data_IF_028127789797
#
_entry.id   IF_028127789797
#
_cell.length_a   1.000
_cell.length_b   1.000
_cell.length_c   1.000
_cell.angle_alpha   90.00
_cell.angle_beta   90.00
_cell.angle_gamma   90.00
#
_symmetry.space_group_name_H-M   'P 1'
#
loop_
_entity.id
_entity.type
_entity.pdbx_description
1 polymer ?
#
# COMPACT_ATOMS: atom_id res chain seq x y z
N UNK A 1 19.34 -19.18 15.78
CA UNK A 1 18.87 -18.58 16.60
C UNK A 1 17.85 -18.67 17.62
N UNK A 2 17.87 -18.29 19.02
CA UNK A 2 16.86 -19.09 19.82
C UNK A 2 15.42 -18.26 20.11
N UNK A 3 14.31 -18.30 20.24
CA UNK A 3 13.15 -18.13 20.02
C UNK A 3 13.34 -17.15 20.72
N UNK A 4 12.08 -15.77 20.48
CA UNK A 4 11.91 -15.01 21.65
C UNK A 4 11.37 -15.69 22.54
N UNK A 5 11.99 -15.55 23.71
CA UNK A 5 10.73 -15.45 25.22
C UNK A 5 9.16 -15.41 24.73
N UNK A 6 8.37 -16.78 25.18
CA UNK A 6 7.24 -16.64 25.04
C UNK A 6 6.59 -15.54 26.18
N UNK A 7 6.04 -14.31 25.91
CA UNK A 7 5.13 -13.27 27.07
C UNK A 7 4.88 -14.14 28.23
N UNK A 8 4.68 -13.49 29.44
CA UNK A 8 4.35 -13.76 30.51
C UNK A 8 3.06 -14.07 30.73
N UNK A 9 2.11 -15.07 30.92
CA UNK A 9 1.11 -15.47 30.75
C UNK A 9 0.36 -14.05 31.04
N UNK A 10 -1.02 -13.86 30.54
CA UNK A 10 -1.79 -12.94 30.17
C UNK A 10 -2.52 -12.54 31.45
N UNK A 11 -2.16 -12.30 32.22
CA UNK A 11 -2.97 -11.91 33.66
C UNK A 11 -4.32 -10.89 33.09
N UNK A 12 -5.28 -10.82 33.73
CA UNK A 12 -6.37 -10.48 33.57
C UNK A 12 -6.27 -8.76 34.15
N UNK A 13 -4.90 -7.96 34.03
CA UNK A 13 -4.35 -7.15 34.54
C UNK A 13 -3.80 -6.38 33.31
N UNK A 14 -3.95 -5.64 32.59
CA UNK A 14 -3.50 -4.85 31.74
C UNK A 14 -1.93 -4.53 32.12
N UNK A 15 -1.52 -4.29 31.18
CA UNK A 15 0.38 -3.94 31.49
C UNK A 15 0.74 -2.48 31.81
N UNK A 16 1.27 -2.09 33.05
CA UNK A 16 1.61 -0.78 32.64
C UNK A 16 2.35 -0.76 31.41
N UNK A 17 2.25 1.10 31.25
CA UNK A 17 2.75 1.35 29.90
C UNK A 17 4.08 1.57 29.95
N UNK A 18 5.18 1.24 30.78
CA UNK A 18 6.58 1.66 30.80
C UNK A 18 6.76 0.22 30.89
N UNK A 19 6.05 -1.11 31.15
CA UNK A 19 6.31 -2.29 31.20
C UNK A 19 6.09 -2.94 29.58
N UNK A 20 5.54 -2.06 28.89
CA UNK A 20 4.94 -2.15 27.31
C UNK A 20 5.84 -1.85 25.82
N UNK A 21 6.70 -1.32 27.21
CA UNK A 21 7.87 -0.02 26.16
C UNK A 21 9.29 -0.90 26.62
N UNK A 22 9.53 -1.39 27.84
CA UNK A 22 10.39 -2.08 27.67
C UNK A 22 10.54 -3.52 27.53
N UNK A 23 9.19 -4.35 27.19
CA UNK A 23 9.74 -5.45 26.63
C UNK A 23 9.52 -5.58 25.53
N UNK A 24 9.29 -4.98 24.38
CA UNK A 24 9.54 -5.07 22.75
C UNK A 24 11.61 -4.42 23.01
N UNK A 25 12.62 -4.26 23.51
CA UNK A 25 13.52 -3.55 23.61
C UNK A 25 14.57 -4.57 23.72
N UNK A 26 13.83 -5.67 25.25
CA UNK A 26 14.48 -7.32 25.65
C UNK A 26 14.31 -7.96 24.60
N UNK A 27 12.90 -8.38 24.35
CA UNK A 27 12.20 -9.80 23.35
C UNK A 27 12.56 -9.78 22.37
N UNK A 28 12.13 -8.27 21.52
CA UNK A 28 12.07 -8.43 19.90
C UNK A 28 13.16 -7.93 19.48
N UNK A 29 14.02 -6.67 20.28
CA UNK A 29 14.61 -5.66 18.99
C UNK A 29 15.76 -6.98 18.89
N UNK A 30 16.35 -7.69 19.82
CA UNK A 30 17.91 -7.90 19.38
C UNK A 30 17.32 -9.10 18.35
N UNK A 31 16.31 -9.77 18.08
CA UNK A 31 16.28 -10.63 17.16
C UNK A 31 15.34 -9.96 15.50
N UNK A 32 15.36 -8.64 15.55
CA UNK A 32 14.76 -7.95 14.62
C UNK A 32 16.13 -7.47 13.45
N UNK A 33 15.80 -8.01 12.13
CA UNK A 33 16.46 -7.71 10.73
C UNK A 33 16.11 -6.14 11.31
N UNK A 34 17.51 -5.62 11.00
CA UNK A 34 17.29 -3.62 11.01
C UNK A 34 17.43 -3.11 9.78
N UNK A 35 16.94 -2.99 9.39
CA UNK A 35 16.18 -2.31 8.05
C UNK A 35 16.42 -1.10 8.19
N UNK A 36 16.26 -0.49 9.23
CA UNK A 36 17.05 1.09 9.31
C UNK A 36 19.25 0.99 9.74
N UNK A 37 19.34 0.42 9.59
CA UNK A 37 21.10 -0.20 9.12
C UNK A 37 21.50 0.78 8.50
N UNK A 38 22.21 1.49 7.99
CA UNK A 38 23.14 1.52 7.07
C UNK A 38 23.98 0.89 6.88
N UNK A 39 24.26 -0.50 7.40
CA UNK A 39 24.57 -1.58 6.92
C UNK A 39 24.04 -2.55 6.19
N UNK A 40 22.74 -2.70 5.96
CA UNK A 40 21.96 -3.46 5.61
C UNK A 40 22.11 -3.18 3.86
N UNK A 41 22.81 -4.55 3.52
CA UNK A 41 22.46 -4.53 2.16
C UNK A 41 21.85 -5.25 1.39
N UNK A 42 21.14 -6.29 2.21
CA UNK A 42 20.12 -7.11 1.49
C UNK A 42 18.78 -6.17 0.90
N UNK A 43 18.26 -7.30 -0.33
CA UNK A 43 17.16 -6.51 -1.24
C UNK A 43 17.22 -5.10 -1.35
N UNK A 44 16.06 -4.28 -1.53
CA UNK A 44 15.83 -3.31 -1.95
C UNK A 44 15.74 -2.05 -0.49
N UNK A 45 16.02 -0.92 -0.04
CA UNK A 45 15.98 -0.29 0.97
C UNK A 45 14.77 0.35 1.21
N UNK A 46 13.85 -0.08 2.64
CA UNK A 46 12.61 0.36 2.75
C UNK A 46 13.23 1.73 3.41
N UNK A 47 12.95 2.49 2.96
CA UNK A 47 13.63 4.15 2.86
C UNK A 47 12.28 4.94 3.31
N UNK A 48 12.81 5.34 4.66
CA UNK A 48 11.68 6.29 5.48
C UNK A 48 12.05 7.34 6.03
N UNK A 49 11.45 8.28 6.33
CA UNK A 49 11.90 10.12 6.46
C UNK A 49 10.81 10.33 7.89
N UNK A 50 10.99 11.32 8.61
CA UNK A 50 10.56 11.98 9.39
C UNK A 50 8.93 12.51 9.48
N UNK A 51 8.66 12.96 7.81
CA UNK A 51 7.31 13.38 7.10
C UNK A 51 6.93 12.09 7.05
N UNK A 52 7.09 10.87 6.47
CA UNK A 52 6.03 10.10 5.91
C UNK A 52 6.07 9.27 7.85
N UNK A 53 6.57 8.81 8.50
CA UNK A 53 6.26 9.04 10.02
C UNK A 53 5.59 9.69 10.59
N UNK A 54 5.42 11.00 10.38
CA UNK A 54 4.50 11.47 10.95
C UNK A 54 3.22 11.60 10.29
N UNK A 55 2.95 11.50 9.13
CA UNK A 55 1.98 11.59 8.56
C UNK A 55 1.15 10.37 8.32
N UNK A 56 2.15 9.22 8.47
CA UNK A 56 1.47 7.68 8.27
C UNK A 56 1.28 7.74 9.40
N UNK A 57 2.27 7.39 9.84
CA UNK A 57 2.24 6.19 11.62
C UNK A 57 1.33 7.07 12.77
N UNK A 58 1.89 8.34 12.65
CA UNK A 58 1.13 9.67 13.64
C UNK A 58 -0.49 9.94 13.42
N UNK A 59 -0.83 10.58 12.23
CA UNK A 59 -1.51 11.61 11.90
C UNK A 59 -2.65 10.34 11.92
N UNK A 60 -2.11 9.89 10.25
CA UNK A 60 -3.27 9.51 9.89
C UNK A 60 -3.79 7.92 10.87
N UNK A 61 -2.84 7.15 11.52
CA UNK A 61 -3.51 6.84 12.83
C UNK A 61 -4.37 6.86 13.53
N UNK A 62 -3.81 8.07 14.11
CA UNK A 62 -4.36 9.07 15.21
C UNK A 62 -6.16 9.10 14.39
N UNK A 63 -6.69 10.16 13.38
CA UNK A 63 -7.67 10.42 13.09
C UNK A 63 -8.47 8.88 12.67
N UNK A 64 -7.57 7.40 12.37
CA UNK A 64 -8.23 6.46 11.64
C UNK A 64 -9.66 6.42 11.03
N UNK A 65 -9.50 7.26 9.62
CA UNK A 65 -10.50 7.27 8.91
C UNK A 65 -10.47 6.19 7.99
N UNK A 66 -11.59 5.95 7.67
CA UNK A 66 -11.75 4.83 6.38
C UNK A 66 -12.31 5.24 5.44
N UNK A 67 -11.55 5.34 4.10
CA UNK A 67 -12.01 6.41 2.90
C UNK A 67 -13.02 4.94 1.95
N UNK A 68 -13.75 4.28 1.90
CA UNK A 68 -14.17 3.30 0.93
C UNK A 68 -15.30 3.95 0.01
N UNK A 69 -15.92 4.87 0.39
CA UNK A 69 -16.40 6.21 -0.17
C UNK A 69 -15.80 7.47 -0.16
N UNK A 70 -16.29 8.62 -1.26
CA UNK A 70 -15.68 9.79 -1.34
C UNK A 70 -16.47 10.01 -0.09
N UNK A 71 -17.88 10.05 0.12
CA UNK A 71 -18.36 10.71 1.44
C UNK A 71 -18.03 10.08 2.80
N UNK A 72 -17.72 9.03 2.50
CA UNK A 72 -16.98 8.60 3.73
C UNK A 72 -15.69 9.44 4.67
N UNK A 73 -15.14 9.67 3.61
CA UNK A 73 -13.89 11.13 4.03
C UNK A 73 -13.38 11.77 2.57
N UNK A 74 -13.83 12.90 2.35
CA UNK A 74 -13.84 13.50 1.31
C UNK A 74 -12.07 14.16 1.25
N UNK A 75 -11.81 14.68 2.35
CA UNK A 75 -10.06 15.07 2.34
C UNK A 75 -9.21 13.72 1.98
N UNK A 76 -9.84 12.61 2.67
CA UNK A 76 -8.83 11.65 2.45
C UNK A 76 -8.21 11.14 0.17
N UNK A 77 -9.56 10.74 0.27
CA UNK A 77 -9.88 10.81 -1.14
C UNK A 77 -9.22 11.41 -2.09
N UNK A 78 -9.40 13.01 -1.71
CA UNK A 78 -9.27 14.29 -2.32
C UNK A 78 -7.40 13.93 -2.56
N UNK A 79 -6.65 13.63 -0.97
CA UNK A 79 -5.55 14.20 -0.48
C UNK A 79 -4.75 12.88 -1.45
N UNK A 80 -5.38 11.48 -1.60
CA UNK A 80 -4.65 10.88 -2.40
C UNK A 80 -4.80 10.50 -3.94
N UNK A 81 -5.75 11.72 -4.66
CA UNK A 81 -5.63 11.69 -6.00
C UNK A 81 -4.98 13.26 -6.07
N UNK A 82 -4.54 13.67 -5.34
CA UNK A 82 -3.59 15.25 -5.42
C UNK A 82 -2.26 14.89 -5.35
N UNK A 83 -2.20 13.95 -4.38
CA UNK A 83 -0.37 12.73 -4.32
C UNK A 83 -0.31 11.59 -5.36
N UNK A 84 -0.69 11.84 -5.89
CA UNK A 84 -1.02 10.80 -7.27
C UNK A 84 -0.51 11.81 -8.39
N UNK A 85 -1.55 12.87 -8.40
CA UNK A 85 -0.96 13.26 -9.73
C UNK A 85 -0.10 14.11 -9.58
N UNK A 86 0.83 14.83 -8.30
CA UNK A 86 1.93 15.07 -8.03
C UNK A 86 3.15 14.20 -8.62
N UNK A 87 2.69 12.90 -8.22
CA UNK A 87 3.73 11.97 -8.65
C UNK A 87 4.07 11.80 -10.01
N UNK A 88 2.62 11.67 -10.75
CA UNK A 88 2.34 11.21 -12.38
C UNK A 88 2.89 12.18 -12.85
N UNK A 89 3.46 13.51 -12.02
CA UNK A 89 4.09 14.92 -12.61
C UNK A 89 5.31 14.59 -12.37
N UNK A 90 6.05 14.64 -11.48
CA UNK A 90 7.02 13.96 -10.98
C UNK A 90 7.99 13.08 -11.78
N UNK A 91 7.03 11.63 -12.08
CA UNK A 91 7.74 11.17 -13.24
C UNK A 91 7.53 11.36 -14.67
N UNK A 92 6.80 12.28 -15.06
CA UNK A 92 6.57 12.59 -16.67
C UNK A 92 5.84 11.92 -17.06
N UNK A 93 4.78 11.56 -16.55
CA UNK A 93 3.96 10.32 -16.90
C UNK A 93 2.76 11.16 -18.03
N UNK A 94 2.44 10.73 -19.40
CA UNK A 94 1.13 11.15 -19.87
C UNK A 94 -0.26 11.71 -19.40
N UNK A 95 -0.56 12.62 -19.49
CA UNK A 95 -1.96 12.95 -19.03
C UNK A 95 -3.15 12.17 -19.11
N UNK A 96 -2.84 11.39 -19.72
CA UNK A 96 -3.80 9.93 -19.60
C UNK A 96 -3.91 9.43 -18.37
N UNK A 97 -3.23 9.84 -17.61
CA UNK A 97 -2.77 9.04 -16.29
C UNK A 97 -3.12 9.31 -15.65
N UNK A 98 -3.69 10.59 -15.56
CA UNK A 98 -4.01 11.87 -14.80
C UNK A 98 -5.10 11.80 -14.05
N UNK A 99 -5.57 12.12 -12.99
CA UNK A 99 -6.93 12.08 -12.37
C UNK A 99 -7.63 13.98 -12.97
N UNK A 100 -6.95 14.95 -12.68
CA UNK A 100 -6.55 16.02 -13.64
C UNK A 100 -5.95 16.42 -14.33
N UNK A 101 -6.32 16.99 -15.51
CA UNK A 101 -5.32 17.64 -16.48
C UNK A 101 -4.88 18.81 -15.99
N UNK A 102 -3.42 18.67 -16.30
CA UNK A 102 -2.48 19.73 -16.04
C UNK A 102 -2.90 21.07 -16.61
N UNK A 103 -3.59 22.07 -16.36
CA UNK A 103 -3.12 23.75 -16.99
C UNK A 103 -4.92 24.28 -17.44
N UNK A 104 -5.85 22.94 -17.65
CA UNK A 104 -7.07 23.63 -17.89
C UNK A 104 -8.01 23.35 -16.37
N UNK A 105 -8.29 23.10 -15.93
CA UNK A 105 -9.13 22.34 -14.76
C UNK A 105 -10.02 21.13 -15.02
N UNK A 106 -9.93 20.52 -16.05
CA UNK A 106 -10.27 19.46 -16.65
C UNK A 106 -10.32 18.20 -16.20
N UNK A 107 -11.18 17.24 -16.60
CA UNK A 107 -11.31 16.42 -15.59
C UNK A 107 -10.25 15.03 -17.08
N UNK A 108 -9.59 14.44 -15.94
CA UNK A 108 -8.87 13.49 -16.82
C UNK A 108 -9.33 12.19 -17.03
N UNK A 109 -9.11 11.72 -18.36
CA UNK A 109 -9.66 10.53 -18.40
C UNK A 109 -9.09 9.45 -18.07
N UNK A 110 -8.27 9.45 -16.88
CA UNK A 110 -7.29 8.08 -16.20
C UNK A 110 -7.47 8.36 -14.75
N UNK A 111 -6.49 8.20 -14.02
CA UNK A 111 -6.32 8.09 -12.53
C UNK A 111 -5.50 7.05 -11.81
N UNK A 112 -5.23 6.79 -10.62
CA UNK A 112 -4.20 6.48 -9.96
C UNK A 112 -5.32 6.06 -8.74
N UNK A 113 -4.84 4.90 -7.76
CA UNK A 113 -5.01 4.54 -6.34
C UNK A 113 -4.08 3.76 -5.92
N UNK A 114 -3.52 4.09 -4.41
CA UNK A 114 -2.24 3.78 -3.45
C UNK A 114 -2.70 2.91 -3.12
N UNK A 115 -1.87 1.81 -3.60
CA UNK A 115 -2.45 0.11 -2.92
C UNK A 115 -1.43 -0.38 -2.22
N UNK A 116 -1.22 -1.28 -1.53
CA UNK A 116 -0.27 -1.78 0.19
C UNK A 116 0.88 -2.51 -0.72
N UNK A 117 0.81 -3.36 -1.84
CA UNK A 117 1.66 -3.93 -2.53
C UNK A 117 1.78 -3.97 -4.02
N UNK A 118 3.33 -4.25 -4.74
CA UNK A 118 2.70 -3.91 -6.43
C UNK A 118 2.06 -5.64 -6.81
N UNK A 119 1.76 -6.29 -5.86
CA UNK A 119 1.28 -7.52 -6.31
C UNK A 119 -0.42 -7.15 -5.89
N UNK A 120 -1.02 -6.84 -5.48
CA UNK A 120 -2.10 -5.95 -5.52
C UNK A 120 -2.57 -5.65 -6.84
N UNK A 121 -1.45 -4.47 -7.31
CA UNK A 121 -1.66 -3.41 -8.80
C UNK A 121 -1.55 -4.89 -9.54
N UNK A 122 -1.08 -5.88 -9.33
CA UNK A 122 -1.09 -6.85 -10.73
C UNK A 122 -2.08 -7.88 -10.15
N UNK A 123 -2.50 -8.23 -9.85
CA UNK A 123 -3.55 -8.44 -8.90
C UNK A 123 -5.19 -8.30 -10.12
N UNK A 124 -5.36 -6.58 -9.72
CA UNK A 124 -6.36 -5.77 -10.09
C UNK A 124 -6.52 -5.03 -11.14
N UNK A 125 -5.04 -5.53 -12.13
CA UNK A 125 -4.99 -5.07 -13.44
C UNK A 125 -5.03 -6.69 -14.17
N UNK A 126 -4.67 -7.84 -13.34
CA UNK A 126 -4.92 -9.11 -14.66
C UNK A 126 -6.17 -9.17 -14.48
N UNK A 127 -7.04 -9.14 -12.89
CA UNK A 127 -8.23 -8.91 -13.06
C UNK A 127 -9.07 -7.99 -14.39
N UNK A 128 -8.93 -7.54 -13.98
CA UNK A 128 -9.29 -6.19 -15.55
C UNK A 128 -9.37 -6.85 -16.37
N UNK A 129 -8.35 -7.31 -17.11
CA UNK A 129 -7.41 -8.25 -18.30
C UNK A 129 -8.51 -8.98 -18.63
N UNK A 130 -8.40 -10.02 -17.76
CA UNK A 130 -8.87 -11.26 -17.68
C UNK A 130 -10.62 -11.01 -18.03
N UNK A 131 -11.17 -10.32 -17.30
CA UNK A 131 -12.67 -9.84 -17.78
C UNK A 131 -13.24 -9.23 -19.12
N UNK A 132 -12.05 -8.25 -19.56
CA UNK A 132 -12.18 -7.72 -20.40
C UNK A 132 -12.07 -8.88 -21.48
N UNK A 133 -11.05 -9.88 -21.68
CA UNK A 133 -11.12 -10.42 -22.75
C UNK A 133 -11.77 -11.81 -22.96
N UNK A 134 -12.54 -11.99 -21.50
CA UNK A 134 -13.77 -12.87 -21.91
C UNK A 134 -15.06 -12.65 -22.67
N UNK A 135 -14.85 -11.06 -21.99
CA UNK A 135 -16.06 -10.38 -22.60
C UNK A 135 -16.13 -10.06 -24.39
N UNK A 136 -14.57 -10.22 -24.72
CA UNK A 136 -14.24 -9.87 -25.97
C UNK A 136 -14.54 -11.05 -26.83
N UNK A 137 -14.55 -12.18 -25.97
CA UNK A 137 -14.49 -13.68 -26.79
C UNK A 137 -15.96 -14.39 -26.67
N UNK A 138 -16.72 -13.13 -26.16
CA UNK A 138 -18.08 -13.37 -25.93
C UNK A 138 -18.37 -15.12 -25.06
N UNK A 139 -17.67 -15.12 -24.64
CA UNK A 139 -17.14 -16.75 -23.80
C UNK A 139 -18.14 -16.86 -22.57
N UNK A 140 -19.41 -17.46 -22.64
CA UNK A 140 -20.91 -17.54 -21.32
C UNK A 140 -20.23 -17.48 -20.00
N UNK A 141 -19.87 -16.20 -19.26
CA UNK A 141 -18.87 -16.43 -18.17
C UNK A 141 -17.46 -17.21 -18.17
N UNK A 142 -16.67 -17.81 -17.31
CA UNK A 142 -15.43 -18.13 -16.98
C UNK A 142 -14.96 -19.59 -17.93
N UNK A 143 -15.88 -20.44 -18.96
CA UNK A 143 -15.91 -20.96 -19.42
C UNK A 143 -14.68 -21.11 -20.52
N UNK A 144 -13.85 -19.98 -20.74
CA UNK A 144 -13.48 -19.37 -21.89
C UNK A 144 -12.09 -19.32 -21.03
N UNK A 145 -12.09 -19.32 -19.83
CA UNK A 145 -10.52 -19.15 -19.18
C UNK A 145 -9.31 -19.42 -19.20
N UNK A 146 -9.23 -20.91 -19.44
CA UNK A 146 -8.13 -22.00 -19.96
C UNK A 146 -7.58 -21.59 -21.62
N UNK A 147 -8.34 -20.47 -22.03
CA UNK A 147 -8.06 -20.46 -23.22
C UNK A 147 -7.12 -18.88 -23.50
N UNK A 148 -7.45 -18.16 -21.80
CA UNK A 148 -5.96 -16.95 -21.70
C UNK A 148 -4.74 -17.32 -21.32
N UNK A 149 -3.67 -16.67 -22.29
CA UNK A 149 -2.00 -16.86 -22.06
C UNK A 149 -1.80 -15.40 -21.43
N UNK A 150 -0.71 -15.08 -20.23
CA UNK A 150 0.03 -14.05 -19.74
C UNK A 150 1.15 -14.04 -20.21
N UNK A 151 1.77 -13.23 -20.41
CA UNK A 151 3.71 -12.92 -20.78
C UNK A 151 4.26 -12.11 -19.89
N UNK A 152 5.19 -12.51 -18.97
CA UNK A 152 6.51 -12.27 -18.29
C UNK A 152 7.73 -12.42 -18.63
N UNK A 153 8.65 -11.41 -18.49
CA UNK A 153 10.27 -11.95 -18.55
C UNK A 153 10.40 -13.39 -17.38
N UNK A 154 11.71 -13.83 -17.66
CA UNK A 154 11.84 -14.99 -16.78
C UNK A 154 12.63 -14.03 -15.41
#
# INVERSE_FOLDING_TARGET
MPAPAAPARAGHVLCPVRRCHEEPREAIVPGMAHWASPCLFGFFPATSSAAAIAGGYLIASVMNTVGFTWQACPAATELESLALDWLAQLLRLPPSFMNNRAGDGGRGTGGGVILDTTSDAMLVTLAAARDAALRRMSSGGVSGIARLTVYASD
#
